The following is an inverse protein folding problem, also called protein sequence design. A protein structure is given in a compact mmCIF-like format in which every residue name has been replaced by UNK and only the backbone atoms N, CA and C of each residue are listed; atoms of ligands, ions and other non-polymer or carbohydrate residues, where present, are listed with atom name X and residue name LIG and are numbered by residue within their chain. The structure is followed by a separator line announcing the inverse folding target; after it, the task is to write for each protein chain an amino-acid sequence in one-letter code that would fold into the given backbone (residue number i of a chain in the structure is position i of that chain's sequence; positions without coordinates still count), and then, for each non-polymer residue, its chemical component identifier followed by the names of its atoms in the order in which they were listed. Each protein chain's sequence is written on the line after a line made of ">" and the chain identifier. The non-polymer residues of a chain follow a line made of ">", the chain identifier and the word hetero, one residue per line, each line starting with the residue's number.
data_IF_056566678952
#
_entry.id   IF_056566678952
#
_cell.length_a   1.000
_cell.length_b   1.000
_cell.length_c   1.000
_cell.angle_alpha   90.00
_cell.angle_beta   90.00
_cell.angle_gamma   90.00
#
_symmetry.space_group_name_H-M   'P 1'
#
loop_
_entity.id
_entity.type
_entity.pdbx_description
1 polymer ?
#
# COMPACT_ATOMS: atom_id res chain seq x y z
N UNK A 1 -24.80 -23.95 33.66
CA UNK A 1 -25.16 -22.93 33.07
C UNK A 1 -23.86 -21.95 32.27
N UNK A 2 -23.51 -22.07 31.07
CA UNK A 2 -23.79 -21.96 29.93
C UNK A 2 -24.54 -20.49 30.05
N UNK A 3 -24.19 -19.39 28.97
CA UNK A 3 -22.84 -19.18 28.16
C UNK A 3 -22.40 -17.99 27.84
N UNK A 4 -21.56 -17.11 28.22
CA UNK A 4 -20.93 -15.86 27.50
C UNK A 4 -20.65 -16.02 26.42
N UNK A 5 -21.85 -15.48 25.09
CA UNK A 5 -21.06 -15.21 23.59
C UNK A 5 -19.86 -13.96 23.46
N UNK A 6 -18.79 -14.80 23.78
CA UNK A 6 -17.49 -14.39 23.41
C UNK A 6 -17.90 -13.93 21.31
N UNK A 7 -18.78 -13.19 20.83
CA UNK A 7 -18.38 -12.58 19.43
C UNK A 7 -18.05 -11.74 19.37
N UNK A 8 -17.40 -10.46 19.89
CA UNK A 8 -17.16 -9.25 19.77
C UNK A 8 -16.24 -9.13 18.56
N UNK A 9 -15.14 -9.77 18.58
CA UNK A 9 -13.61 -9.90 18.09
C UNK A 9 -13.53 -10.57 16.72
N UNK A 10 -14.56 -10.94 15.59
CA UNK A 10 -14.18 -11.42 14.64
C UNK A 10 -14.38 -10.19 13.84
N UNK A 11 -15.63 -9.47 13.95
CA UNK A 11 -15.67 -8.49 12.79
C UNK A 11 -15.01 -7.27 12.60
N UNK A 12 -14.34 -6.84 14.28
CA UNK A 12 -13.24 -5.91 14.09
C UNK A 12 -12.08 -6.37 13.03
N UNK A 13 -11.70 -7.49 12.76
CA UNK A 13 -10.75 -7.50 12.03
C UNK A 13 -10.57 -8.48 10.63
N UNK A 14 -11.95 -8.00 10.07
CA UNK A 14 -12.42 -8.43 8.55
C UNK A 14 -12.33 -7.12 7.99
N UNK A 15 -11.28 -6.77 6.62
CA UNK A 15 -11.94 -5.89 5.68
C UNK A 15 -13.23 -5.78 5.38
N UNK A 16 -13.92 -4.66 5.49
CA UNK A 16 -15.13 -4.44 5.16
C UNK A 16 -15.71 -4.20 3.36
N UNK A 17 -16.59 -3.99 3.33
CA UNK A 17 -16.98 -3.87 1.64
C UNK A 17 -16.40 -2.33 1.01
N UNK A 18 -16.55 -1.34 2.16
CA UNK A 18 -16.33 -0.26 1.66
C UNK A 18 -14.55 -0.02 1.36
N UNK A 19 -13.92 -0.52 2.40
CA UNK A 19 -12.70 -0.35 2.48
C UNK A 19 -12.22 -1.34 0.94
N UNK A 20 -12.88 -2.63 0.51
CA UNK A 20 -12.79 -3.72 -0.19
C UNK A 20 -12.68 -2.56 -1.38
N UNK A 21 -13.79 -1.51 -1.68
CA UNK A 21 -14.02 -0.96 -2.58
C UNK A 21 -12.47 0.25 -3.14
N UNK A 22 -12.62 1.03 -2.01
CA UNK A 22 -11.47 1.61 -1.66
C UNK A 22 -10.01 1.21 -2.28
N UNK A 23 -9.81 0.31 -2.28
CA UNK A 23 -8.66 -0.70 -2.49
C UNK A 23 -8.75 -0.52 -3.80
N UNK A 24 -9.76 -1.07 -5.05
CA UNK A 24 -10.13 -1.32 -6.10
C UNK A 24 -9.91 0.15 -6.87
N UNK A 25 -10.38 1.12 -6.30
CA UNK A 25 -10.49 2.19 -6.80
C UNK A 25 -9.05 3.11 -6.85
N UNK A 26 -8.20 2.89 -5.36
CA UNK A 26 -6.87 3.63 -5.53
C UNK A 26 -5.87 2.95 -6.48
N UNK A 27 -5.90 1.61 -6.75
CA UNK A 27 -5.29 0.98 -7.59
C UNK A 27 -5.92 1.28 -9.45
N UNK A 28 -7.03 1.46 -9.69
CA UNK A 28 -7.09 1.56 -10.76
C UNK A 28 -7.35 3.22 -10.92
N UNK A 29 -7.42 3.83 -9.90
CA UNK A 29 -7.15 5.77 -10.20
C UNK A 29 -5.77 5.87 -10.25
N UNK A 30 -4.64 5.16 -9.66
CA UNK A 30 -3.61 5.63 -9.74
C UNK A 30 -3.00 4.65 -11.40
N UNK A 31 -3.39 3.56 -11.76
CA UNK A 31 -3.14 3.18 -13.04
C UNK A 31 -3.44 4.41 -14.09
N UNK A 32 -4.99 4.91 -13.73
CA UNK A 32 -5.46 5.47 -15.02
C UNK A 32 -4.29 6.98 -15.04
N UNK A 33 -4.27 7.40 -13.82
CA UNK A 33 -3.54 8.96 -13.99
C UNK A 33 -1.91 8.62 -13.94
N UNK A 34 -1.42 7.82 -13.80
CA UNK A 34 0.24 7.91 -14.08
C UNK A 34 0.17 7.20 -15.23
N UNK A 35 -0.52 6.18 -15.71
CA UNK A 35 -0.03 5.11 -17.04
C UNK A 35 -1.49 5.94 -18.54
N UNK A 36 -2.33 6.55 -17.88
CA UNK A 36 -3.37 6.76 -18.53
C UNK A 36 -4.11 5.47 -19.32
N UNK A 37 -3.95 4.71 -18.84
CA UNK A 37 -5.04 3.36 -19.10
C UNK A 37 -6.28 3.51 -19.05
N UNK A 38 -6.77 3.14 -20.36
CA UNK A 38 -8.44 3.59 -20.01
C UNK A 38 -9.06 2.03 -19.73
N UNK A 39 -8.70 0.92 -19.67
CA UNK A 39 -9.07 -0.07 -19.42
C UNK A 39 -7.42 -1.06 -18.80
N UNK A 40 -8.00 -1.72 -17.64
CA UNK A 40 -7.12 -2.49 -16.99
C UNK A 40 -8.11 -3.69 -16.32
N UNK A 41 -7.59 -4.95 -16.11
CA UNK A 41 -7.83 -6.04 -15.24
C UNK A 41 -7.21 -6.09 -13.98
N UNK A 42 -7.41 -5.98 -13.08
CA UNK A 42 -7.27 -5.76 -11.84
C UNK A 42 -7.69 -7.55 -11.02
N UNK A 43 -6.42 -8.03 -10.43
CA UNK A 43 -7.05 -9.53 -10.22
C UNK A 43 -6.99 -9.65 -8.45
N UNK A 44 -7.94 -9.55 -8.09
CA UNK A 44 -8.56 -9.86 -6.62
C UNK A 44 -9.52 -11.14 -6.36
N UNK A 45 -9.07 -12.14 -6.51
CA UNK A 45 -10.21 -13.37 -6.11
C UNK A 45 -10.84 -12.63 -4.51
N UNK A 46 -10.25 -12.48 -4.02
CA UNK A 46 -11.39 -11.64 -2.55
C UNK A 46 -12.21 -10.48 -2.95
N UNK A 47 -12.01 -9.67 -3.67
CA UNK A 47 -12.86 -8.51 -4.26
C UNK A 47 -14.20 -8.97 -5.16
N UNK A 48 -13.96 -10.34 -5.89
CA UNK A 48 -14.72 -11.05 -6.76
C UNK A 48 -15.96 -11.52 -5.69
N UNK A 49 -15.86 -11.99 -4.45
CA UNK A 49 -16.54 -12.34 -3.39
C UNK A 49 -17.77 -11.29 -2.90
N UNK A 50 -17.29 -10.51 -2.85
CA UNK A 50 -18.53 -9.29 -2.43
C UNK A 50 -19.36 -9.92 -0.72
N UNK A 51 -17.77 -10.21 -0.12
CA UNK A 51 -18.45 -10.11 1.62
C UNK A 51 -16.68 -9.77 2.10
N UNK A 52 -17.14 -9.38 3.14
CA UNK A 52 -15.81 -8.87 4.29
C UNK A 52 -14.88 -10.21 3.92
N UNK A 53 -13.46 -9.37 4.08
CA UNK A 53 -12.63 -10.76 3.91
C UNK A 53 -11.21 -10.17 5.17
N UNK A 54 -10.66 -11.15 5.38
CA UNK A 54 -9.36 -11.22 6.36
C UNK A 54 -8.42 -10.75 6.23
N UNK A 55 -8.64 -10.83 4.78
CA UNK A 55 -7.20 -10.53 3.57
C UNK A 55 -7.60 -9.50 2.62
N UNK A 56 -7.14 -9.14 1.80
CA UNK A 56 -7.27 -8.56 0.29
C UNK A 56 -6.03 -8.64 -0.48
N UNK A 57 -5.73 -8.95 -1.50
CA UNK A 57 -4.74 -9.10 -2.01
C UNK A 57 -5.08 -8.57 -3.64
N UNK A 58 -4.34 -7.82 -4.15
CA UNK A 58 -4.45 -7.11 -5.17
C UNK A 58 -3.34 -7.38 -6.26
N UNK A 59 -3.20 -7.65 -7.69
CA UNK A 59 -2.39 -7.57 -8.62
C UNK A 59 -3.07 -6.77 -9.97
N UNK A 60 -2.04 -5.79 -10.13
CA UNK A 60 -2.04 -5.51 -11.49
C UNK A 60 -0.79 -5.52 -12.21
N UNK A 61 -0.96 -6.48 -13.38
CA UNK A 61 0.08 -6.62 -14.52
C UNK A 61 -0.40 -5.80 -15.77
N UNK A 62 0.33 -5.12 -16.14
CA UNK A 62 0.16 -4.30 -17.38
C UNK A 62 2.19 -4.46 -18.04
N UNK A 63 2.02 -3.77 -19.40
CA UNK A 63 3.00 -3.77 -20.04
C UNK A 63 4.14 -2.33 -19.39
N UNK A 64 3.40 -1.59 -18.98
CA UNK A 64 4.55 -1.04 -17.86
C UNK A 64 4.21 -0.55 -16.43
N UNK A 65 3.40 -1.28 -16.00
CA UNK A 65 3.55 -1.44 -14.54
C UNK A 65 3.20 -3.09 -14.24
N UNK A 66 4.10 -3.81 -13.11
CA UNK A 66 3.55 -4.74 -11.97
C UNK A 66 3.73 -4.03 -10.80
N UNK A 67 2.24 -4.81 -10.89
CA UNK A 67 2.00 -4.18 -8.88
C UNK A 67 1.61 -5.40 -8.33
N UNK A 68 2.10 -5.97 -6.93
CA UNK A 68 1.06 -6.67 -6.04
C UNK A 68 1.10 -6.41 -4.92
N UNK A 69 -0.14 -6.15 -4.01
CA UNK A 69 -0.07 -5.37 -3.02
C UNK A 69 -0.98 -6.47 -2.48
N UNK A 70 -0.89 -6.20 -0.64
CA UNK A 70 -1.28 -6.73 0.04
C UNK A 70 -1.95 -6.27 1.01
N UNK A 71 -3.49 -6.77 1.76
CA UNK A 71 -4.31 -6.10 2.73
C UNK A 71 -4.73 -6.38 3.73
N UNK A 72 -3.89 -6.46 5.11
CA UNK A 72 -5.05 -6.91 6.44
C UNK A 72 -3.90 -6.71 7.28
N UNK A 73 -4.55 -8.01 8.18
CA UNK A 73 -3.89 -8.39 9.44
C UNK A 73 -2.28 -9.74 8.79
N UNK A 74 -1.29 -9.64 9.18
CA UNK A 74 -0.54 -10.46 9.19
C UNK A 74 1.08 -10.62 10.06
N UNK A 75 1.16 -11.61 10.49
CA UNK A 75 2.04 -12.44 11.78
C UNK A 75 3.45 -12.32 11.44
N UNK A 76 3.26 -10.92 10.90
CA UNK A 76 4.70 -10.19 10.68
C UNK A 76 5.74 -10.09 12.24
N UNK A 77 6.78 -10.64 12.32
CA UNK A 77 7.30 -11.12 13.86
C UNK A 77 7.28 -9.89 14.41
N UNK A 78 7.51 -8.56 14.07
CA UNK A 78 7.41 -6.94 15.05
C UNK A 78 5.94 -6.75 14.77
N UNK A 79 5.02 -6.99 14.01
CA UNK A 79 3.83 -6.11 13.66
C UNK A 79 2.46 -6.94 14.97
N UNK A 80 2.81 -7.38 16.26
CA UNK A 80 1.70 -7.97 16.99
C UNK A 80 0.15 -7.59 16.17
N UNK A 81 -0.53 -8.58 15.63
CA UNK A 81 -1.90 -8.64 14.54
C UNK A 81 -2.05 -7.40 14.21
N UNK A 82 -0.89 -6.50 13.78
CA UNK A 82 -1.73 -4.69 13.26
C UNK A 82 -2.10 -4.97 11.86
N UNK A 83 -2.33 -4.10 11.47
CA UNK A 83 -3.17 -3.66 10.28
C UNK A 83 -2.01 -3.64 9.09
N UNK A 84 -1.60 -4.32 8.25
CA UNK A 84 -0.64 -3.41 7.71
C UNK A 84 -0.39 -3.45 5.97
N UNK A 85 -0.03 -3.17 4.98
CA UNK A 85 -0.06 -2.83 3.66
C UNK A 85 1.24 -3.42 3.15
N UNK A 86 1.20 -4.26 2.85
CA UNK A 86 2.46 -5.25 2.03
C UNK A 86 2.51 -4.68 0.63
N UNK A 87 3.71 -3.98 0.07
CA UNK A 87 3.72 -4.22 -1.52
C UNK A 87 5.03 -5.24 -1.80
N UNK A 88 4.39 -6.28 -1.99
CA UNK A 88 5.02 -7.45 -2.72
C UNK A 88 5.84 -7.75 -3.47
N UNK A 89 5.35 -6.76 -4.64
CA UNK A 89 5.96 -6.65 -5.98
C UNK A 89 5.41 -4.85 -6.45
N UNK A 90 6.88 -4.30 -6.92
CA UNK A 90 5.96 -3.09 -8.07
C UNK A 90 7.65 -2.73 -8.94
N UNK A 91 7.28 -2.91 -9.93
CA UNK A 91 8.12 -2.57 -10.93
C UNK A 91 7.00 -1.35 -12.03
N UNK A 92 7.95 -0.35 -11.94
CA UNK A 92 7.87 0.47 -13.39
C UNK A 92 8.86 0.07 -14.40
N UNK A 93 8.30 0.26 -15.78
CA UNK A 93 9.21 -0.10 -16.86
C UNK A 93 10.01 1.33 -17.22
N UNK A 94 9.40 2.76 -16.49
CA UNK A 94 9.84 4.09 -16.81
C UNK A 94 10.52 4.50 -15.56
N UNK A 95 11.32 4.03 -15.21
CA UNK A 95 12.03 4.56 -13.36
C UNK A 95 12.16 6.19 -13.32
N UNK A 96 12.49 6.74 -12.23
CA UNK A 96 12.94 8.05 -11.70
C UNK A 96 11.49 8.87 -12.30
N UNK A 97 10.51 8.73 -12.70
CA UNK A 97 9.09 9.56 -12.75
C UNK A 97 8.36 9.84 -12.22
N UNK A 98 8.74 9.33 -10.23
CA UNK A 98 8.27 9.87 -9.17
C UNK A 98 6.96 8.86 -8.97
N UNK A 99 6.47 7.46 -10.04
CA UNK A 99 5.55 6.59 -9.55
C UNK A 99 5.42 5.82 -8.34
N UNK A 100 6.73 5.84 -7.84
CA UNK A 100 6.88 5.06 -6.67
C UNK A 100 6.76 5.63 -5.42
N UNK A 101 7.02 7.09 -5.78
CA UNK A 101 6.18 8.21 -4.56
C UNK A 101 4.87 7.99 -4.92
N UNK A 102 4.50 8.78 -5.60
CA UNK A 102 2.81 8.72 -6.02
C UNK A 102 2.20 7.50 -5.49
N UNK A 103 2.65 6.33 -5.65
CA UNK A 103 2.24 5.27 -4.99
C UNK A 103 1.77 4.99 -3.29
N UNK A 104 3.61 5.12 -3.26
CA UNK A 104 3.75 5.43 -1.75
C UNK A 104 2.81 6.08 -0.63
N UNK A 105 2.39 7.54 -1.08
CA UNK A 105 1.57 8.79 -0.76
C UNK A 105 0.07 8.29 -0.89
N UNK A 106 -0.70 7.28 -1.85
CA UNK A 106 -1.84 7.12 -1.94
C UNK A 106 -1.99 6.21 -0.75
N UNK A 107 -1.01 5.02 -0.72
CA UNK A 107 -1.39 4.02 0.18
C UNK A 107 -0.97 4.31 1.53
N UNK A 108 -0.30 5.62 1.69
CA UNK A 108 -0.33 6.43 3.35
C UNK A 108 -1.53 6.98 3.34
N UNK A 109 -2.13 7.54 2.38
CA UNK A 109 -3.37 8.66 2.84
C UNK A 109 -4.67 7.24 3.06
N UNK A 110 -4.57 6.34 2.16
CA UNK A 110 -5.35 5.24 2.19
C UNK A 110 -5.46 4.25 3.59
N UNK A 111 -3.87 3.89 3.82
CA UNK A 111 -3.63 3.38 5.28
C UNK A 111 -4.40 4.50 6.24
N UNK A 112 -3.89 5.61 6.62
CA UNK A 112 -4.48 6.27 7.48
C UNK A 112 -6.27 6.58 7.40
N UNK A 113 -7.11 6.29 6.49
CA UNK A 113 -7.96 6.22 6.32
C UNK A 113 -8.76 4.80 6.76
N UNK A 114 -8.36 3.83 6.99
CA UNK A 114 -8.86 2.77 7.33
C UNK A 114 -7.97 2.34 8.73
N UNK A 115 -7.05 2.73 9.36
CA UNK A 115 -6.18 2.25 10.06
C UNK A 115 -5.40 1.46 10.45
N UNK A 116 -4.27 1.14 8.87
CA UNK A 116 -3.54 0.67 8.83
C UNK A 116 -2.40 1.57 9.25
N UNK A 117 -1.60 0.34 10.17
CA UNK A 117 -0.17 1.12 10.94
C UNK A 117 1.53 1.11 10.36
N UNK A 118 1.25 0.12 9.09
CA UNK A 118 2.68 -0.09 8.92
C UNK A 118 2.40 -0.22 7.56
N UNK A 119 3.20 0.23 6.59
CA UNK A 119 3.62 0.10 5.60
C UNK A 119 4.89 -1.35 5.38
N UNK A 120 5.27 -2.15 3.99
CA UNK A 120 5.89 -2.90 4.29
C UNK A 120 6.50 -3.35 2.63
N UNK A 121 7.42 -3.55 2.10
CA UNK A 121 8.04 -3.32 0.56
C UNK A 121 8.47 -5.08 1.09
N UNK A 122 8.49 -6.06 0.32
CA UNK A 122 9.19 -7.00 0.54
C UNK A 122 10.40 -7.24 -0.83
N UNK A 123 11.05 -8.23 -0.75
CA UNK A 123 12.57 -7.99 -1.19
C UNK A 123 12.50 -7.20 -2.27
N UNK A 124 12.98 -5.93 -1.64
CA UNK A 124 13.09 -4.70 -2.43
C UNK A 124 14.72 -5.17 -3.11
N UNK A 125 14.39 -4.52 -4.92
CA UNK A 125 15.73 -4.89 -5.15
C UNK A 125 16.73 -3.54 -5.26
N UNK A 126 18.13 -3.86 -5.75
CA UNK A 126 18.89 -2.31 -4.96
C UNK A 126 18.08 -0.91 -5.45
N UNK A 127 17.90 -0.72 -6.35
CA UNK A 127 17.15 0.22 -7.15
C UNK A 127 15.41 0.68 -6.01
N UNK A 128 15.42 -0.29 -5.57
CA UNK A 128 14.28 -0.13 -4.68
C UNK A 128 14.12 0.39 -3.26
N UNK A 129 15.66 -0.53 -2.89
CA UNK A 129 16.30 0.23 -1.84
C UNK A 129 16.81 1.21 -1.69
N UNK A 130 17.55 1.59 -2.52
CA UNK A 130 18.59 3.30 -2.60
C UNK A 130 16.97 4.27 -2.63
N UNK A 131 15.65 3.98 -3.13
CA UNK A 131 14.50 4.66 -3.23
C UNK A 131 14.17 4.43 -1.50
N UNK A 132 14.32 3.59 -1.44
CA UNK A 132 13.30 3.56 0.02
C UNK A 132 14.20 4.22 0.96
N UNK A 133 15.65 4.69 1.56
CA UNK A 133 16.61 4.98 2.03
C UNK A 133 16.14 6.30 1.82
N UNK A 134 15.85 6.93 0.63
CA UNK A 134 15.43 8.42 0.39
C UNK A 134 14.09 8.69 1.17
N UNK A 135 13.23 8.05 1.58
CA UNK A 135 12.19 8.03 2.00
C UNK A 135 11.99 7.75 3.51
N UNK A 136 13.32 7.34 3.88
CA UNK A 136 13.30 7.31 5.80
C UNK A 136 13.24 6.01 6.16
N UNK A 137 13.50 4.55 5.15
CA UNK A 137 13.64 3.63 5.57
C UNK A 137 14.88 3.24 5.73
N UNK A 138 15.27 2.70 6.91
CA UNK A 138 16.33 2.30 7.55
C UNK A 138 17.25 1.21 7.08
N UNK A 139 16.99 0.08 8.10
CA UNK A 139 18.09 -1.76 7.92
C UNK A 139 16.48 -2.32 8.01
N UNK A 140 15.08 -1.76 8.01
CA UNK A 140 13.38 -2.45 8.11
C UNK A 140 13.07 -2.17 6.54
N UNK A 141 12.74 -2.75 6.58
CA UNK A 141 12.00 -2.84 4.87
C UNK A 141 10.40 -2.33 4.88
N UNK A 142 10.47 -1.53 6.36
CA UNK A 142 8.96 -1.24 7.08
C UNK A 142 8.83 -0.01 7.41
N UNK A 143 7.65 0.34 7.54
CA UNK A 143 7.44 1.76 8.33
C UNK A 143 6.58 2.34 8.60
N UNK A 144 5.83 2.65 9.64
CA UNK A 144 4.59 3.31 9.88
C UNK A 144 4.12 4.45 8.83
N UNK A 145 2.79 4.29 8.76
CA UNK A 145 1.87 5.11 7.67
C UNK A 145 2.32 6.78 8.04
N UNK A 146 2.38 6.89 9.14
CA UNK A 146 2.28 8.21 9.81
C UNK A 146 3.62 9.11 9.49
N UNK A 147 4.69 7.98 9.69
CA UNK A 147 6.51 8.35 9.57
C UNK A 147 6.29 8.83 8.05
N UNK A 148 5.90 7.63 7.11
CA UNK A 148 6.72 7.77 5.91
C UNK A 148 5.80 8.39 5.38
N UNK A 149 4.40 8.92 5.59
CA UNK A 149 3.82 9.93 5.02
C UNK A 149 4.77 11.78 4.93
N UNK A 150 5.26 11.67 6.36
CA UNK A 150 5.76 12.88 6.72
C UNK A 150 6.92 12.87 6.19
N UNK A 151 7.29 11.45 5.91
CA UNK A 151 9.04 11.89 5.47
C UNK A 151 9.01 11.91 3.21
N UNK A 152 7.50 11.81 3.15
CA UNK A 152 7.26 11.79 1.72
C UNK A 152 6.97 13.40 1.79
N UNK A 153 6.25 13.94 2.55
CA UNK A 153 5.95 15.42 2.34
C UNK A 153 7.67 16.55 2.25
N UNK A 154 8.09 15.64 3.52
CA UNK A 154 9.34 16.43 3.28
C UNK A 154 10.58 16.54 2.37
N UNK A 155 10.16 15.20 1.54
CA UNK A 155 10.93 14.74 0.56
C UNK A 155 10.69 15.24 -0.80
N UNK A 156 9.44 15.43 -0.77
CA UNK A 156 9.10 16.35 -2.33
C UNK A 156 9.51 17.99 -2.15
N UNK A 157 9.23 18.16 -0.97
CA UNK A 157 9.63 19.82 -0.84
C UNK A 157 11.23 19.91 -1.02
N UNK A 158 11.54 19.09 -0.50
CA UNK A 158 13.68 18.93 -0.80
C UNK A 158 13.63 19.01 -2.00
N UNK A 159 12.78 18.88 -2.65
CA UNK A 159 12.86 18.03 -4.46
C UNK A 159 12.56 19.67 -5.23
N UNK A 160 11.43 19.90 -4.73
CA UNK A 160 10.73 21.08 -5.53
C UNK A 160 11.36 22.49 -4.99
N UNK A 161 12.40 22.96 -3.80
CA UNK A 161 13.71 23.70 -3.58
C UNK A 161 14.34 23.35 -4.53
N UNK A 162 15.14 22.42 -4.71
CA UNK A 162 16.05 22.16 -5.46
C UNK A 162 16.26 22.72 -6.80
N UNK A 163 14.75 22.42 -7.15
CA UNK A 163 14.10 22.74 -8.74
C UNK A 163 14.26 24.43 -8.93
N UNK A 164 13.98 25.45 -8.17
CA UNK A 164 13.81 26.30 -7.82
C UNK A 164 15.17 27.29 -7.44
N UNK A 165 16.03 25.89 -7.49
CA UNK A 165 17.56 26.36 -7.38
C UNK A 165 18.14 26.58 -8.53
N UNK A 166 18.12 26.36 -9.79
CA UNK A 166 18.41 26.08 -10.76
C UNK A 166 17.56 26.91 -12.02
#
# INVERSE_FOLDING_TARGET
>A
MNTEPFQQSEEDSLIGLEEQNEISCLVRRFATEQFKYSRMRISSPELIRKMPQPRVNIALNKSLIDLYLRFGKYPLADHKDKKCIIVARIGFKKQKNGYGTALLKELCIFGEKFGYEYLEVECPNPNCQAFMKKLGFKDAFYLPINQLKNSIQEYELSKKAKVSLV
#
